data_IF_738394083785
#
_entry.id   IF_738394083785
#
_cell.length_a   1.000
_cell.length_b   1.000
_cell.length_c   1.000
_cell.angle_alpha   90.00
_cell.angle_beta   90.00
_cell.angle_gamma   90.00
#
_symmetry.space_group_name_H-M   'P 1'
#
loop_
_entity.id
_entity.type
_entity.pdbx_description
1 polymer ?
#
# COMPACT_ATOMS: atom_id res chain seq x y z
N UNK A 1 -7.87 -8.84 -21.60
CA UNK A 1 -8.43 -8.22 -20.34
C UNK A 1 -9.37 -8.41 -19.95
N UNK A 2 -9.97 -9.17 -18.88
CA UNK A 2 -11.22 -8.57 -18.28
C UNK A 2 -11.86 -7.05 -18.24
N UNK A 3 -12.91 -6.97 -18.31
CA UNK A 3 -12.82 -5.45 -18.41
C UNK A 3 -13.47 -4.30 -17.25
N UNK A 4 -12.83 -4.47 -16.50
CA UNK A 4 -12.79 -4.40 -14.64
C UNK A 4 -11.33 -4.84 -14.15
N UNK A 5 -10.98 -3.97 -13.34
CA UNK A 5 -9.30 -4.10 -12.43
C UNK A 5 -9.66 -4.20 -11.36
N UNK A 6 -9.22 -4.64 -10.05
CA UNK A 6 -9.40 -4.36 -8.30
C UNK A 6 -7.92 -3.35 -8.80
N UNK A 7 -7.96 -2.02 -8.36
CA UNK A 7 -7.14 -1.50 -8.00
C UNK A 7 -6.66 -1.06 -6.57
N UNK A 8 -7.36 -1.08 -5.73
CA UNK A 8 -7.54 -0.76 -4.30
C UNK A 8 -8.52 -1.85 -3.70
N UNK A 9 -7.21 -2.82 -3.41
CA UNK A 9 -7.43 -3.73 -2.59
C UNK A 9 -6.23 -4.35 -1.29
N UNK A 10 -6.71 -4.86 0.06
CA UNK A 10 -5.74 -4.95 1.22
C UNK A 10 -5.66 -6.18 1.52
N UNK A 11 -3.97 -6.51 1.31
CA UNK A 11 -4.19 -8.21 1.57
C UNK A 11 -3.49 -8.16 3.11
N UNK A 12 -3.06 -9.50 3.20
CA UNK A 12 -2.99 -9.99 4.66
C UNK A 12 -1.62 -9.09 5.19
N UNK A 13 -1.00 -8.70 4.23
CA UNK A 13 0.07 -7.22 4.62
C UNK A 13 -0.69 -6.09 5.17
N UNK A 14 -1.68 -5.89 5.04
CA UNK A 14 -2.61 -4.51 5.76
C UNK A 14 -2.90 -5.29 7.42
N UNK A 15 -1.57 -5.15 8.38
CA UNK A 15 -1.91 -5.85 9.32
C UNK A 15 -2.66 -5.74 10.05
N UNK A 16 -3.84 -6.73 10.18
CA UNK A 16 -4.80 -6.65 11.60
C UNK A 16 -6.07 -5.75 11.03
N UNK A 17 -6.31 -5.62 9.78
CA UNK A 17 -7.07 -5.00 9.25
C UNK A 17 -7.47 -5.57 7.35
N UNK A 18 -6.80 -5.86 6.47
CA UNK A 18 -6.51 -6.99 5.33
C UNK A 18 -6.76 -8.10 5.62
N UNK A 19 -7.38 -9.21 5.20
CA UNK A 19 -7.77 -10.38 5.45
C UNK A 19 -8.05 -11.22 3.95
N UNK A 20 -7.68 -10.39 2.72
CA UNK A 20 -7.20 -11.08 1.08
C UNK A 20 -5.76 -11.79 1.24
N UNK A 21 -6.06 -13.03 1.67
CA UNK A 21 -4.83 -14.21 1.83
C UNK A 21 -4.06 -14.25 0.06
N UNK A 22 -3.14 -14.10 0.07
CA UNK A 22 -2.30 -13.58 -1.48
C UNK A 22 -2.64 -14.97 -2.11
N UNK A 23 -2.72 -16.11 -2.07
CA UNK A 23 -2.61 -17.30 -2.80
C UNK A 23 -4.32 -18.04 -3.04
N UNK A 24 -5.19 -17.46 -1.54
CA UNK A 24 -6.77 -17.79 -1.99
C UNK A 24 -6.90 -16.69 -3.07
N UNK A 25 -6.36 -15.60 -2.54
CA UNK A 25 -6.68 -14.51 -3.71
C UNK A 25 -6.71 -14.63 -5.52
N UNK A 26 -4.88 -15.27 -5.52
CA UNK A 26 -4.73 -15.46 -7.09
C UNK A 26 -5.55 -16.70 -7.49
N UNK A 27 -6.52 -17.87 -6.63
CA UNK A 27 -7.25 -18.39 -7.27
C UNK A 27 -9.32 -18.37 -7.34
N UNK A 28 -9.54 -16.88 -6.58
CA UNK A 28 -10.65 -16.30 -6.75
C UNK A 28 -10.96 -16.21 -7.77
N UNK A 29 -9.49 -14.52 -7.66
CA UNK A 29 -9.10 -13.85 -9.58
C UNK A 29 -9.65 -15.02 -10.22
N UNK A 30 -8.95 -15.87 -10.29
CA UNK A 30 -9.09 -16.99 -11.43
C UNK A 30 -10.58 -17.43 -11.76
N UNK A 31 -11.37 -17.84 -11.04
CA UNK A 31 -12.82 -18.17 -10.76
C UNK A 31 -13.60 -17.34 -11.14
N UNK A 32 -13.38 -15.91 -10.72
CA UNK A 32 -14.33 -15.20 -11.13
C UNK A 32 -13.82 -14.14 -12.84
N UNK A 33 -12.71 -14.36 -13.61
CA UNK A 33 -11.83 -14.35 -14.87
C UNK A 33 -11.27 -13.00 -14.48
N UNK A 34 -10.48 -12.72 -13.42
CA UNK A 34 -10.16 -11.36 -13.82
C UNK A 34 -8.80 -11.87 -13.71
N UNK A 35 -7.91 -10.86 -14.85
CA UNK A 35 -6.52 -11.05 -15.02
C UNK A 35 -5.45 -10.47 -14.63
N UNK A 36 -6.47 -8.90 -13.82
CA UNK A 36 -5.22 -8.19 -13.02
C UNK A 36 -5.83 -7.71 -12.24
N UNK A 37 -4.50 -7.18 -11.28
CA UNK A 37 -5.11 -6.78 -9.38
C UNK A 37 -3.92 -6.37 -9.02
N UNK A 38 -4.51 -5.46 -8.13
CA UNK A 38 -3.77 -4.54 -8.01
C UNK A 38 -3.49 -5.12 -6.07
N UNK A 39 -2.02 -4.44 -5.90
CA UNK A 39 -2.09 -4.10 -3.84
C UNK A 39 -2.01 -3.24 -3.50
N UNK A 40 -2.30 -2.64 -2.90
CA UNK A 40 -2.16 -1.38 -2.16
C UNK A 40 -2.63 -1.24 -0.34
N UNK A 41 -1.77 -2.32 0.14
CA UNK A 41 -1.48 -2.58 1.59
C UNK A 41 -1.45 -0.80 2.41
N UNK A 42 -1.83 -0.58 3.53
CA UNK A 42 -2.05 0.31 4.42
C UNK A 42 -0.82 1.12 4.73
N UNK A 43 0.18 1.94 4.53
CA UNK A 43 1.41 2.40 4.39
C UNK A 43 2.51 1.45 4.89
N UNK A 44 2.31 0.37 4.33
CA UNK A 44 3.46 -1.01 3.87
C UNK A 44 3.96 -1.37 2.39
N UNK A 45 4.89 -1.84 2.29
CA UNK A 45 5.28 -2.82 0.45
C UNK A 45 5.29 -4.08 1.28
N UNK A 46 5.09 -4.70 2.15
CA UNK A 46 5.94 -5.97 2.77
C UNK A 46 4.97 -6.86 1.99
N UNK A 47 4.22 -7.09 1.67
CA UNK A 47 3.31 -8.35 0.74
C UNK A 47 3.79 -7.93 -0.98
N UNK A 48 4.80 -7.31 -1.59
CA UNK A 48 4.83 -6.89 -2.99
C UNK A 48 5.21 -8.03 -3.54
N UNK A 49 6.93 -8.56 -2.91
CA UNK A 49 7.32 -9.50 -3.65
C UNK A 49 6.34 -10.98 -3.33
N UNK A 50 6.28 -11.21 -2.78
CA UNK A 50 5.38 -13.05 -2.18
C UNK A 50 4.03 -12.27 -2.94
N UNK A 51 3.20 -11.15 -3.43
CA UNK A 51 1.67 -11.17 -4.57
C UNK A 51 2.34 -10.88 -5.71
N UNK A 52 3.44 -10.36 -6.45
CA UNK A 52 4.39 -10.79 -7.94
C UNK A 52 4.42 -12.03 -7.98
N UNK A 53 5.03 -12.54 -7.12
CA UNK A 53 4.78 -14.29 -7.06
C UNK A 53 4.09 -14.72 -7.39
N UNK A 54 3.02 -15.02 -6.40
CA UNK A 54 2.25 -15.55 -6.78
C UNK A 54 0.69 -14.98 -7.95
N UNK A 55 0.85 -13.85 -8.55
CA UNK A 55 0.22 -13.37 -9.23
C UNK A 55 0.82 -13.89 -10.52
N UNK A 56 2.03 -14.06 -11.08
CA UNK A 56 2.46 -14.60 -11.88
C UNK A 56 2.87 -16.09 -11.99
N UNK A 57 2.57 -17.05 -11.37
CA UNK A 57 2.41 -17.72 -10.82
C UNK A 57 0.98 -18.66 -11.84
N UNK A 58 0.04 -17.59 -11.17
CA UNK A 58 -1.24 -17.73 -11.46
C UNK A 58 -1.54 -17.37 -12.43
N UNK A 59 -0.62 -16.80 -13.47
CA UNK A 59 -0.62 -15.76 -14.73
C UNK A 59 -1.83 -14.65 -14.60
N UNK A 60 -1.91 -13.95 -13.25
CA UNK A 60 -2.13 -12.51 -13.01
C UNK A 60 -1.43 -11.68 -13.08
N UNK A 61 -1.62 -10.41 -14.00
CA UNK A 61 -1.15 -9.44 -13.98
C UNK A 61 -0.97 -8.45 -12.86
N UNK A 62 0.28 -8.57 -11.85
CA UNK A 62 0.17 -8.17 -10.90
C UNK A 62 0.45 -6.44 -10.90
N UNK A 63 -0.35 -5.35 -10.21
CA UNK A 63 -0.04 -3.98 -10.65
C UNK A 63 0.19 -3.80 -8.92
N UNK A 64 1.78 -3.14 -8.40
CA UNK A 64 2.01 -2.92 -7.46
C UNK A 64 1.75 -1.30 -7.11
N UNK A 65 1.36 -1.64 -5.55
CA UNK A 65 1.02 -0.19 -4.82
C UNK A 65 0.58 -0.31 -3.49
N UNK A 66 0.39 1.22 -3.31
CA UNK A 66 0.24 1.25 -1.87
C UNK A 66 -0.64 2.42 -1.75
N UNK A 67 -1.55 2.29 -0.61
CA UNK A 67 -2.40 2.97 0.55
C UNK A 67 -1.68 3.97 1.30
N UNK A 68 -1.23 5.16 0.75
CA UNK A 68 -0.80 5.84 1.98
C UNK A 68 -1.51 6.78 2.65
N UNK A 69 -0.71 7.04 3.72
CA UNK A 69 -0.83 7.92 4.68
C UNK A 69 -0.12 9.68 4.09
N UNK A 70 -1.47 10.35 4.06
CA UNK A 70 -1.11 11.73 3.78
C UNK A 70 -1.40 12.50 4.98
N UNK A 71 -0.45 13.62 5.36
CA UNK A 71 -0.06 14.31 6.61
C UNK A 71 -1.41 15.64 6.25
N UNK A 72 -2.13 16.38 7.24
CA UNK A 72 -3.04 17.82 6.81
C UNK A 72 -1.98 18.48 6.53
N UNK A 73 -0.87 18.77 7.04
CA UNK A 73 -0.02 20.03 6.52
C UNK A 73 1.08 19.12 6.46
N UNK A 74 2.30 19.52 7.33
CA UNK A 74 3.42 18.43 6.92
C UNK A 74 3.90 17.43 7.50
N UNK A 75 4.73 16.36 6.91
CA UNK A 75 4.98 15.10 7.53
C UNK A 75 5.50 15.41 9.08
N UNK A 76 6.27 16.32 9.21
CA UNK A 76 7.06 16.96 10.63
C UNK A 76 6.08 17.78 11.62
N UNK A 77 4.71 17.78 11.59
CA UNK A 77 4.14 18.25 12.56
C UNK A 77 2.67 17.30 13.02
N UNK A 78 3.35 17.24 14.63
CA UNK A 78 2.62 16.20 15.36
C UNK A 78 2.04 17.16 16.41
N UNK A 79 0.71 18.08 16.05
CA UNK A 79 0.12 18.39 16.92
C UNK A 79 -1.39 17.72 16.83
N UNK A 80 -1.41 17.03 17.84
CA UNK A 80 -2.75 16.21 17.97
C UNK A 80 -4.05 16.80 17.01
N UNK A 81 -4.58 18.27 17.79
CA UNK A 81 -5.82 18.67 17.30
C UNK A 81 -5.98 19.16 15.82
N UNK A 82 -4.53 19.10 15.30
CA UNK A 82 -4.27 19.44 13.86
C UNK A 82 -3.52 18.64 12.70
N UNK A 83 -2.90 17.73 13.46
CA UNK A 83 -2.21 16.77 12.66
C UNK A 83 -2.77 15.60 12.91
N UNK A 84 -3.75 14.40 13.54
CA UNK A 84 -4.00 13.69 14.34
C UNK A 84 -5.09 12.72 12.91
N UNK A 85 -5.66 13.42 12.08
CA UNK A 85 -6.14 13.11 11.29
C UNK A 85 -4.83 12.49 10.01
N UNK A 86 -5.49 11.62 9.41
CA UNK A 86 -4.50 11.15 8.34
C UNK A 86 -5.47 10.97 7.16
N UNK A 87 -4.71 11.51 5.71
CA UNK A 87 -6.38 11.02 4.74
C UNK A 87 -5.40 10.12 4.03
N UNK A 88 -5.61 9.35 3.44
CA UNK A 88 -5.76 7.88 2.05
C UNK A 88 -5.74 8.46 1.08
N UNK A 89 -4.72 8.20 0.31
CA UNK A 89 -4.40 8.08 -0.97
C UNK A 89 -3.37 7.03 -1.30
N UNK A 90 -4.63 6.28 -3.47
CA UNK A 90 -4.17 5.13 -3.22
C UNK A 90 -2.97 5.53 -4.32
N UNK A 91 -1.67 4.61 -4.57
CA UNK A 91 -0.59 5.00 -5.15
C UNK A 91 -0.31 3.60 -5.94
N UNK A 92 -0.53 3.65 -7.35
CA UNK A 92 0.14 2.52 -8.10
C UNK A 92 1.45 2.95 -8.98
N UNK A 93 2.14 1.81 -9.20
CA UNK A 93 3.52 2.19 -9.77
C UNK A 93 3.04 1.38 -11.31
N UNK A 94 3.83 2.58 -12.00
CA UNK A 94 3.10 2.33 -13.33
C UNK A 94 5.16 1.39 -14.11
N UNK A 95 6.08 1.96 -13.59
CA UNK A 95 7.27 1.08 -13.90
C UNK A 95 7.67 1.25 -12.96
N UNK A 96 9.91 0.84 -13.00
CA UNK A 96 10.56 0.61 -11.99
C UNK A 96 10.56 1.71 -11.52
N UNK A 97 11.05 2.94 -11.70
CA UNK A 97 10.97 4.16 -11.69
C UNK A 97 9.93 4.76 -10.42
N UNK A 98 8.54 4.41 -10.59
CA UNK A 98 7.43 4.41 -9.86
C UNK A 98 7.42 3.19 -8.80
N UNK A 99 8.25 2.48 -9.08
CA UNK A 99 8.16 1.94 -7.85
C UNK A 99 9.52 1.91 -6.49
N UNK A 100 10.63 2.67 -7.42
CA UNK A 100 11.46 2.73 -6.90
C UNK A 100 11.31 4.40 -5.67
N UNK A 101 10.44 5.30 -6.51
CA UNK A 101 9.76 6.06 -6.02
C UNK A 101 8.82 6.08 -4.78
N UNK A 102 7.80 4.70 -4.79
CA UNK A 102 7.00 4.25 -4.15
C UNK A 102 7.53 4.46 -3.11
N UNK A 103 8.83 3.18 -2.78
CA UNK A 103 9.47 2.73 -1.99
C UNK A 103 10.29 3.64 -1.21
N UNK A 104 10.69 4.79 -2.00
CA UNK A 104 11.14 6.30 -1.36
C UNK A 104 10.28 6.72 -0.48
N UNK A 105 8.64 6.86 -1.17
CA UNK A 105 7.96 7.34 -0.37
C UNK A 105 7.40 6.62 1.16
N UNK A 106 7.20 5.52 1.16
CA UNK A 106 6.72 4.63 2.18
C UNK A 106 7.96 4.52 3.28
N UNK A 107 9.28 4.58 3.31
CA UNK A 107 10.51 4.50 3.88
C UNK A 107 10.35 5.94 4.32
N UNK A 108 10.35 7.09 3.91
CA UNK A 108 10.40 8.23 4.65
C UNK A 108 9.07 8.63 5.31
N UNK A 109 8.24 7.87 4.85
CA UNK A 109 6.95 7.86 6.04
C UNK A 109 7.41 7.35 6.77
N UNK A 110 7.89 5.72 6.83
CA UNK A 110 8.17 5.54 8.14
C UNK A 110 9.61 6.05 9.39
N UNK A 111 10.56 6.74 8.70
CA UNK A 111 12.03 6.77 9.59
C UNK A 111 11.23 8.68 9.77
N UNK A 112 10.52 9.42 9.06
CA UNK A 112 10.32 10.77 8.90
C UNK A 112 8.83 11.70 9.67
N UNK A 113 8.51 10.86 9.07
CA UNK A 113 6.45 11.28 9.02
C UNK A 113 5.93 10.14 9.70
N UNK A 114 6.60 9.40 10.99
CA UNK A 114 5.23 8.59 11.91
C UNK A 114 4.98 9.44 12.35
N UNK A 115 3.95 9.43 12.99
CA UNK A 115 2.89 10.35 14.47
C UNK A 115 1.56 9.10 14.38
N UNK A 116 1.58 8.47 14.80
CA UNK A 116 0.49 7.32 14.71
C UNK A 116 0.60 6.47 13.56
N UNK A 117 0.53 7.00 12.49
CA UNK A 117 1.02 6.28 11.06
C UNK A 117 1.99 6.90 10.35
N UNK A 118 2.88 5.56 9.34
CA UNK A 118 3.77 6.82 8.65
C UNK A 118 2.73 7.46 7.14
N UNK A 119 3.36 8.98 7.72
CA UNK A 119 2.92 9.79 6.67
C UNK A 119 3.81 10.27 6.00
N UNK A 120 3.13 10.71 4.60
CA UNK A 120 3.70 11.65 3.49
C UNK A 120 3.14 12.86 3.86
N UNK A 121 3.39 13.97 2.62
CA UNK A 121 2.83 15.17 2.96
C UNK A 121 3.34 15.38 1.55
N UNK A 122 2.50 16.68 0.96
CA UNK A 122 2.13 17.04 -0.89
C UNK A 122 3.64 17.54 -1.09
N UNK A 123 5.31 17.88 -0.68
CA UNK A 123 5.86 17.97 -1.14
C UNK A 123 6.95 16.63 -1.22
N UNK A 124 6.53 15.59 0.11
CA UNK A 124 7.25 14.58 -0.41
C UNK A 124 6.81 13.83 -1.95
N UNK A 125 5.45 13.81 -1.61
CA UNK A 125 4.73 12.90 -2.88
C UNK A 125 5.46 14.20 -4.54
N UNK A 126 5.34 15.45 -4.30
CA UNK A 126 5.59 16.00 -5.41
C UNK A 126 6.92 15.82 -5.99
N UNK A 127 8.00 15.64 -4.88
CA UNK A 127 9.53 14.86 -5.48
C UNK A 127 9.21 13.85 -5.95
N UNK A 128 8.77 12.54 -5.94
CA UNK A 128 8.30 11.14 -6.13
C UNK A 128 7.16 10.82 -6.56
N UNK A 129 6.93 12.09 -7.12
CA UNK A 129 5.63 11.76 -8.35
C UNK A 129 5.89 11.01 -9.57
N UNK A 130 6.75 10.84 -10.37
CA UNK A 130 7.37 10.52 -11.50
C UNK A 130 7.10 8.25 -11.44
N UNK A 131 6.65 8.22 -12.48
CA UNK A 131 6.30 6.84 -12.85
C UNK A 131 4.82 6.34 -11.90
N UNK A 132 4.26 7.21 -11.01
CA UNK A 132 3.62 6.20 -9.95
C UNK A 132 2.10 6.79 -10.50
N UNK A 133 0.78 6.24 -10.48
CA UNK A 133 -0.63 6.94 -10.78
C UNK A 133 -1.17 6.65 -9.59
N UNK A 134 -2.16 7.95 -9.27
CA UNK A 134 -2.54 8.32 -7.88
C UNK A 134 -4.23 8.35 -8.27
N UNK A 135 -5.02 7.93 -6.89
CA UNK A 135 -6.09 8.00 -7.05
C UNK A 135 -6.59 8.63 -5.62
N UNK A 136 -7.97 9.39 -5.40
CA UNK A 136 -8.50 9.95 -4.31
C UNK A 136 -8.88 9.04 -3.33
N UNK A 137 -8.67 7.63 -3.07
CA UNK A 137 -8.71 6.16 -1.84
C UNK A 137 -10.49 6.65 -1.32
N UNK A 138 -10.34 6.05 -0.67
CA UNK A 138 -12.09 5.48 0.54
C UNK A 138 -12.27 7.09 0.58
N UNK A 139 -13.62 7.01 1.89
CA UNK A 139 -14.10 8.12 2.41
C UNK A 139 -12.86 8.96 3.60
N UNK A 140 -11.65 8.19 3.86
CA UNK A 140 -10.70 8.54 4.90
C UNK A 140 -9.38 9.66 3.62
N UNK A 141 -10.28 9.39 2.33
CA UNK A 141 -9.34 10.48 1.24
C UNK A 141 -9.55 11.58 1.79
N UNK A 142 -8.40 12.73 1.52
CA UNK A 142 -8.96 14.37 1.49
C UNK A 142 -10.05 14.56 0.97
N UNK A 143 -10.18 14.40 -0.61
CA UNK A 143 -11.43 15.13 -1.14
C UNK A 143 -12.50 14.09 -0.71
N UNK A 144 -12.67 13.15 -0.32
CA UNK A 144 -14.09 13.10 0.31
C UNK A 144 -14.36 13.17 1.52
N UNK A 145 -13.15 13.20 2.26
CA UNK A 145 -13.52 13.99 3.37
C UNK A 145 -13.49 15.56 3.22
N UNK A 146 -13.43 16.53 2.07
CA UNK A 146 -13.98 17.72 2.15
C UNK A 146 -15.47 17.34 1.78
N UNK A 147 -15.87 16.61 0.62
CA UNK A 147 -17.57 16.44 0.09
C UNK A 147 -18.17 16.52 1.56
N UNK A 148 -18.14 15.14 2.30
CA UNK A 148 -18.71 15.06 3.23
C UNK A 148 -18.78 16.04 4.36
N UNK A 149 -17.73 17.10 4.16
CA UNK A 149 -18.20 18.40 5.08
C UNK A 149 -18.86 19.63 4.53
N UNK A 150 -19.47 19.51 3.23
CA UNK A 150 -19.73 20.17 2.68
C UNK A 150 -19.06 21.09 1.92
N UNK A 151 -18.01 20.98 1.79
CA UNK A 151 -16.91 22.13 1.03
C UNK A 151 -16.58 21.41 -0.38
N UNK A 152 -17.17 21.77 -1.33
CA UNK A 152 -16.96 21.47 -2.22
C UNK A 152 -15.57 22.26 -2.94
N UNK A 153 -15.55 23.65 -2.86
CA UNK A 153 -14.49 24.24 -3.47
C UNK A 153 -12.94 23.82 -2.53
N UNK A 154 -13.42 23.10 -1.59
CA UNK A 154 -11.62 22.90 -1.17
C UNK A 154 -11.58 21.19 -1.78
N UNK A 155 -13.20 20.88 -1.54
CA UNK A 155 -12.46 19.21 -2.27
C UNK A 155 -12.07 19.12 -3.92
N UNK A 156 -12.53 20.14 -4.87
CA UNK A 156 -12.01 20.55 -5.77
C UNK A 156 -10.61 21.29 -6.38
N UNK A 157 -10.20 21.95 -5.24
CA UNK A 157 -8.99 22.46 -4.60
C UNK A 157 -8.10 21.44 -5.03
N UNK A 158 -8.15 20.22 -4.04
CA UNK A 158 -7.50 19.38 -3.60
C UNK A 158 -7.19 18.54 -4.78
N UNK A 159 -8.26 18.27 -5.61
CA UNK A 159 -8.57 17.28 -6.23
C UNK A 159 -7.49 17.65 -7.98
N UNK A 160 -7.22 19.41 -7.44
CA UNK A 160 -6.82 19.97 -8.98
C UNK A 160 -5.32 20.00 -8.32
N UNK A 161 -5.10 19.87 -7.45
CA UNK A 161 -3.63 20.12 -6.50
C UNK A 161 -3.10 18.27 -6.52
N UNK A 162 -3.62 17.87 -6.34
CA UNK A 162 -3.23 15.74 -6.77
C UNK A 162 -2.67 15.77 -8.39
N UNK A 163 -3.95 16.46 -9.20
CA UNK A 163 -3.60 16.40 -10.79
C UNK A 163 -2.22 16.68 -10.96
N UNK A 164 -1.81 18.21 -10.33
CA UNK A 164 -0.51 19.05 -10.92
C UNK A 164 0.33 17.98 -10.18
N UNK A 165 0.77 17.55 -9.55
CA UNK A 165 1.70 16.76 -8.38
C UNK A 165 1.80 15.87 -9.61
N UNK A 166 0.79 14.67 -9.70
CA UNK A 166 0.96 13.40 -10.60
C UNK A 166 1.17 13.56 -12.06
N UNK A 167 0.68 14.88 -12.26
CA UNK A 167 0.39 15.03 -14.02
C UNK A 167 -0.98 14.70 -14.66
N UNK A 168 -1.50 15.05 -15.86
CA UNK A 168 -2.74 15.17 -16.35
C UNK A 168 -2.75 13.41 -16.99
N UNK A 169 -3.73 12.40 -16.52
CA UNK A 169 -4.01 11.67 -17.21
C UNK A 169 -2.99 10.51 -15.91
N UNK A 170 -2.85 11.11 -14.65
CA UNK A 170 -2.12 9.89 -13.47
C UNK A 170 -2.62 10.11 -12.30
N UNK A 171 -3.79 10.98 -12.38
CA UNK A 171 -4.50 11.21 -11.09
C UNK A 171 -6.11 11.03 -11.22
N UNK A 172 -6.67 10.52 -10.82
CA UNK A 172 -7.99 9.81 -11.02
C UNK A 172 -9.20 10.05 -9.34
N UNK A 173 -10.21 10.17 -9.83
CA UNK A 173 -11.02 10.34 -8.58
C UNK A 173 -12.04 8.85 -8.56
N UNK A 174 -11.67 8.43 -7.58
CA UNK A 174 -12.36 7.58 -6.76
C UNK A 174 -14.10 7.20 -6.52
N UNK A 175 -14.66 6.32 -7.40
CA UNK A 175 -16.04 5.67 -7.01
C UNK A 175 -16.41 4.58 -6.06
N UNK A 176 -17.07 4.66 -5.06
CA UNK A 176 -16.77 2.94 -4.27
C UNK A 176 -18.89 3.46 -3.91
N UNK A 177 -19.55 2.39 -3.83
CA UNK A 177 -20.27 2.06 -3.14
C UNK A 177 -20.58 0.70 -2.45
N UNK A 178 -20.04 0.92 -0.96
CA UNK A 178 -20.62 -0.22 -0.16
C UNK A 178 -22.40 -0.66 0.54
N UNK A 179 -23.00 0.38 -0.16
CA UNK A 179 -24.31 0.63 0.92
C UNK A 179 -24.08 1.78 1.75
N UNK A 180 -22.97 2.51 1.88
CA UNK A 180 -22.99 3.17 2.88
C UNK A 180 -23.41 4.59 2.30
N UNK A 181 -24.08 5.28 2.98
CA UNK A 181 -24.99 6.30 3.00
C UNK A 181 -24.28 7.47 2.44
N UNK A 182 -23.06 7.23 3.40
CA UNK A 182 -21.84 8.49 3.55
C UNK A 182 -21.16 8.61 1.91
N UNK A 183 -21.17 7.66 1.45
CA UNK A 183 -20.67 7.52 0.00
C UNK A 183 -21.65 7.54 -1.18
N UNK A 184 -22.72 7.44 -1.04
CA UNK A 184 -24.00 7.60 -1.99
C UNK A 184 -24.31 9.03 -2.33
N UNK A 185 -24.01 10.07 -0.37
CA UNK A 185 -23.94 11.22 -0.53
C UNK A 185 -23.29 11.85 -1.25
N UNK A 186 -21.84 12.11 -1.10
CA UNK A 186 -20.85 12.21 -1.94
C UNK A 186 -20.31 12.06 -3.35
N UNK A 187 -21.06 10.71 -3.71
CA UNK A 187 -20.23 10.30 -5.11
C UNK A 187 -21.01 11.31 -6.27
N UNK A 188 -21.86 12.07 -6.50
CA UNK A 188 -22.52 13.06 -6.47
C UNK A 188 -21.79 14.38 -6.88
N UNK A 189 -21.15 14.77 -5.54
CA UNK A 189 -19.91 15.74 -5.70
C UNK A 189 -18.68 15.12 -6.32
N UNK A 190 -18.24 14.06 -6.38
CA UNK A 190 -17.05 13.65 -6.78
C UNK A 190 -17.08 13.41 -8.30
N UNK A 191 -18.11 13.18 -8.98
CA UNK A 191 -18.99 12.80 -10.38
C UNK A 191 -18.34 14.03 -10.79
N UNK A 192 -19.25 15.60 -10.21
CA UNK A 192 -19.53 16.61 -10.79
C UNK A 192 -18.00 17.40 -10.86
N UNK A 193 -17.26 16.93 -9.70
CA UNK A 193 -15.71 17.49 -9.91
C UNK A 193 -14.69 16.61 -10.95
N UNK A 194 -14.99 15.51 -11.27
CA UNK A 194 -14.09 15.01 -12.10
C UNK A 194 -14.66 16.03 -14.02
N UNK A 195 -16.04 15.67 -14.14
CA UNK A 195 -16.81 16.44 -15.21
C UNK A 195 -16.34 18.31 -15.19
N UNK A 196 -16.19 18.88 -14.00
CA UNK A 196 -15.51 20.41 -14.24
C UNK A 196 -14.12 20.75 -14.40
N UNK A 197 -13.00 19.36 -13.41
CA UNK A 197 -11.88 19.39 -13.85
C UNK A 197 -11.16 18.64 -14.85
N UNK A 198 -11.97 17.85 -15.68
CA UNK A 198 -11.75 16.69 -16.58
C UNK A 198 -10.50 15.85 -16.33
N UNK A 199 -10.78 15.50 -14.88
CA UNK A 199 -9.93 14.72 -13.92
C UNK A 199 -10.68 13.20 -14.63
N UNK A 200 -10.28 12.09 -14.65
CA UNK A 200 -11.13 10.77 -15.00
C UNK A 200 -11.50 10.21 -13.49
N UNK A 201 -12.65 9.15 -13.61
CA UNK A 201 -13.22 8.53 -12.90
C UNK A 201 -12.48 6.87 -12.92
N UNK A 202 -12.57 6.68 -11.90
CA UNK A 202 -12.52 5.09 -11.79
C UNK A 202 -13.33 4.25 -10.93
N UNK A 203 -13.96 3.34 -10.91
CA UNK A 203 -14.60 2.38 -9.62
C UNK A 203 -13.73 1.56 -9.01
N UNK A 204 -14.07 1.42 -7.82
CA UNK A 204 -13.05 0.99 -6.67
C UNK A 204 -14.06 -0.25 -5.58
N UNK A 205 -13.30 -0.90 -5.29
CA UNK A 205 -14.40 -1.25 -3.73
C UNK A 205 -13.60 -1.96 -2.45
N UNK A 206 -12.64 -1.15 -2.57
CA UNK A 206 -11.58 -0.68 -1.52
C UNK A 206 -11.46 -2.44 -0.33
N UNK A 207 -11.26 -3.42 -1.13
CA UNK A 207 -11.78 -5.21 -0.98
C UNK A 207 -10.67 -5.28 0.03
N UNK A 208 -11.08 -5.67 1.22
CA UNK A 208 -10.37 -6.34 2.53
C UNK A 208 -10.33 -7.79 2.73
N UNK A 209 -11.33 -8.58 2.15
CA UNK A 209 -11.64 -9.96 2.00
C UNK A 209 -11.61 -10.31 0.53
N UNK A 210 -11.76 -11.80 0.82
CA UNK A 210 -11.96 -12.11 -0.76
C UNK A 210 -13.48 -12.93 -1.27
N UNK A 211 -14.37 -13.06 -0.22
CA UNK A 211 -15.66 -13.49 -0.26
C UNK A 211 -16.40 -12.90 1.04
N UNK A 212 -17.58 -12.50 0.35
CA UNK A 212 -19.09 -12.19 1.31
C UNK A 212 -19.16 -12.55 2.73
N UNK A 213 -18.97 -13.83 2.50
CA UNK A 213 -18.55 -14.26 4.13
C UNK A 213 -17.78 -14.28 5.09
N UNK A 214 -16.35 -14.16 4.43
CA UNK A 214 -15.52 -13.30 5.48
C UNK A 214 -15.49 -12.22 5.75
N UNK A 215 -16.59 -11.89 5.92
CA UNK A 215 -17.09 -10.53 6.49
C UNK A 215 -17.06 -10.63 8.29
N UNK A 216 -17.42 -12.11 8.49
CA UNK A 216 -17.41 -12.25 9.71
C UNK A 216 -16.39 -12.77 10.67
N UNK A 217 -15.52 -13.40 9.76
CA UNK A 217 -14.00 -13.51 10.21
C UNK A 217 -13.00 -12.77 10.32
N UNK A 218 -13.06 -11.11 9.22
CA UNK A 218 -12.82 -9.88 9.06
C UNK A 218 -12.97 -9.21 10.37
N UNK A 219 -14.63 -9.28 10.76
CA UNK A 219 -14.98 -8.60 11.73
C UNK A 219 -14.33 -9.24 13.27
N UNK A 220 -13.69 -10.01 13.41
CA UNK A 220 -13.05 -10.73 14.55
C UNK A 220 -11.82 -10.26 14.51
N UNK A 221 -10.98 -9.72 13.49
CA UNK A 221 -10.03 -9.43 12.71
C UNK A 221 -9.97 -7.73 13.47
N UNK A 222 -11.04 -7.42 13.23
CA UNK A 222 -11.29 -5.72 13.60
C UNK A 222 -11.21 -5.57 15.26
N UNK A 223 -11.98 -6.52 15.45
CA UNK A 223 -11.91 -6.43 17.45
C UNK A 223 -10.33 -6.93 17.82
N UNK A 224 -9.59 -7.53 17.06
CA UNK A 224 -8.21 -7.80 17.81
C UNK A 224 -7.54 -6.47 17.58
N UNK A 225 -7.89 -5.88 16.39
CA UNK A 225 -7.25 -4.90 16.23
C UNK A 225 -7.30 -3.52 17.20
N UNK A 226 -8.13 -3.58 17.33
CA UNK A 226 -9.07 -2.67 18.57
C UNK A 226 -8.68 -2.55 19.75
N UNK A 227 -8.54 -4.40 19.91
CA UNK A 227 -8.67 -4.78 21.17
C UNK A 227 -9.87 -4.69 22.11
N UNK A 228 -10.49 -5.00 21.39
CA UNK A 228 -12.37 -5.41 21.87
C UNK A 228 -12.40 -6.85 21.63
N UNK A 229 -13.34 -6.95 21.86
CA UNK A 229 -14.34 -8.71 22.38
C UNK A 229 -15.58 -8.25 20.87
N UNK A 230 -15.69 -9.68 20.61
CA UNK A 230 -17.33 -9.42 19.69
C UNK A 230 -18.10 -9.09 20.61
N UNK A 231 -18.21 -9.17 21.63
CA UNK A 231 -19.43 -8.86 22.37
C UNK A 231 -19.85 -7.64 23.04
N UNK A 232 -18.23 -6.68 22.53
CA UNK A 232 -18.50 -5.19 23.02
C UNK A 232 -19.24 -4.53 21.67
N UNK A 233 -19.93 -3.44 22.41
CA UNK A 233 -21.45 -3.10 21.78
C UNK A 233 -20.34 -1.90 21.04
N UNK A 234 -19.27 -0.63 21.59
CA UNK A 234 -18.87 0.16 20.85
C UNK A 234 -17.09 -0.56 20.35
N UNK A 235 -17.35 -1.81 19.63
CA UNK A 235 -16.14 -2.14 18.77
C UNK A 235 -16.46 -1.46 17.50
N UNK A 236 -15.38 -1.23 16.83
CA UNK A 236 -15.29 -1.31 15.70
C UNK A 236 -15.60 -1.87 14.22
N UNK A 237 -16.55 -1.47 13.67
CA UNK A 237 -17.65 -2.75 12.95
C UNK A 237 -17.25 -1.56 10.89
N UNK A 238 -16.93 -2.41 10.23
CA UNK A 238 -17.42 -1.93 9.17
C UNK A 238 -18.98 -1.88 8.55
N UNK A 239 -19.72 -0.98 7.82
CA UNK A 239 -21.12 0.03 8.28
C UNK A 239 -21.37 -1.04 7.37
N UNK A 240 -20.82 -1.86 6.42
CA UNK A 240 -21.31 -3.15 5.67
C UNK A 240 -20.96 -4.70 5.26
N UNK A 241 -20.97 -5.49 4.33
CA UNK A 241 -20.07 -6.60 4.36
C UNK A 241 -19.85 -6.99 3.12
N UNK A 242 -19.97 -5.21 2.16
CA UNK A 242 -19.57 -5.69 0.93
C UNK A 242 -18.10 -5.03 0.29
N UNK A 243 -17.36 -5.18 1.51
CA UNK A 243 -15.73 -5.35 1.13
C UNK A 243 -15.08 -6.45 0.62
N UNK A 244 -15.75 -6.90 -0.05
CA UNK A 244 -15.22 -8.59 -1.21
C UNK A 244 -14.91 -8.18 -2.41
N UNK A 245 -14.01 -9.14 -2.75
CA UNK A 245 -13.73 -9.34 -4.00
C UNK A 245 -14.53 -9.28 -5.03
N UNK A 246 -15.46 -8.34 -5.26
CA UNK A 246 -16.14 -8.69 -6.43
C UNK A 246 -16.11 -8.82 -7.98
N UNK A 247 -17.39 -9.90 -8.57
CA UNK A 247 -16.91 -9.37 -10.04
C UNK A 247 -16.67 -8.32 -11.04
N UNK A 248 -16.49 -8.47 -12.18
CA UNK A 248 -16.86 -7.40 -13.02
C UNK A 248 -18.36 -6.98 -12.93
N UNK A 249 -19.58 -7.63 -12.94
CA UNK A 249 -20.45 -7.77 -13.14
C UNK A 249 -21.31 -6.97 -12.05
N UNK A 250 -20.90 -7.57 -10.71
CA UNK A 250 -21.15 -7.11 -9.38
C UNK A 250 -21.05 -5.47 -9.37
N UNK A 251 -19.52 -5.60 -9.76
CA UNK A 251 -18.77 -3.80 -9.72
C UNK A 251 -19.70 -2.67 -10.58
N UNK A 252 -20.06 -3.12 -12.25
CA UNK A 252 -20.77 -2.58 -13.09
C UNK A 252 -22.48 -2.21 -12.69
N UNK A 253 -22.64 -2.79 -12.10
CA UNK A 253 -24.14 -2.84 -11.30
C UNK A 253 -24.13 -1.73 -10.13
N UNK A 254 -23.01 -1.43 -9.92
CA UNK A 254 -23.14 -0.25 -8.67
C UNK A 254 -22.84 1.12 -9.52
N UNK A 255 -21.90 1.62 -10.51
CA UNK A 255 -22.38 2.79 -11.52
C UNK A 255 -23.06 2.18 -12.85
N UNK A 256 -24.18 2.38 -13.15
CA UNK A 256 -24.42 1.79 -14.51
C UNK A 256 -24.16 3.13 -15.28
N UNK A 257 -23.97 4.30 -14.94
CA UNK A 257 -24.47 5.02 -15.83
C UNK A 257 -22.59 5.74 -16.09
N UNK A 258 -21.49 5.35 -15.49
CA UNK A 258 -20.59 5.71 -15.56
C UNK A 258 -19.25 4.16 -16.01
N UNK A 259 -19.74 3.67 -17.12
CA UNK A 259 -19.15 2.33 -17.53
C UNK A 259 -17.47 3.26 -17.61
N UNK A 260 -17.27 3.97 -17.98
CA UNK A 260 -15.86 4.86 -18.56
C UNK A 260 -14.75 4.59 -16.91
N UNK A 261 -15.45 4.48 -15.52
CA UNK A 261 -15.02 4.57 -14.58
C UNK A 261 -14.49 3.30 -14.78
N UNK A 262 -14.85 2.04 -15.19
CA UNK A 262 -14.74 0.55 -14.99
C UNK A 262 -13.28 0.55 -15.99
N UNK A 263 -13.61 1.30 -17.03
CA UNK A 263 -12.78 1.09 -18.36
C UNK A 263 -11.43 1.91 -18.42
N UNK A 264 -11.48 2.73 -17.41
CA UNK A 264 -10.16 3.34 -17.00
C UNK A 264 -9.35 2.11 -15.95
N UNK A 265 -9.55 1.66 -14.98
CA UNK A 265 -9.06 0.76 -14.36
C UNK A 265 -8.10 -0.40 -15.30
N UNK A 266 -8.45 -0.44 -16.40
CA UNK A 266 -8.60 -1.55 -17.48
C UNK A 266 -6.94 -0.36 -17.92
N UNK A 267 -7.26 0.48 -18.13
CA UNK A 267 -6.19 1.45 -18.95
C UNK A 267 -5.02 1.42 -17.78
N UNK A 268 -5.49 1.58 -16.77
CA UNK A 268 -4.75 2.03 -15.62
C UNK A 268 -3.75 0.80 -15.76
N UNK A 269 -4.38 -0.88 -15.80
CA UNK A 269 -3.41 -1.97 -15.65
C UNK A 269 -2.74 -2.17 -16.77
N UNK A 270 -2.70 -1.49 -17.98
CA UNK A 270 -1.92 -1.62 -18.93
C UNK A 270 -0.68 -1.02 -18.89
N UNK A 271 -0.54 0.77 -18.60
CA UNK A 271 0.03 0.83 -18.00
C UNK A 271 1.12 0.84 -16.69
N UNK A 272 0.61 -0.35 -16.43
CA UNK A 272 1.70 -0.36 -15.06
C UNK A 272 2.43 -1.77 -14.96
N UNK A 273 3.55 -1.65 -15.16
CA UNK A 273 4.74 -2.50 -15.48
C UNK A 273 5.65 -2.62 -14.82
N UNK A 274 5.87 -2.96 -13.75
CA UNK A 274 6.80 -2.64 -12.81
C UNK A 274 7.47 -4.50 -12.98
N UNK A 275 8.65 -4.98 -13.10
CA UNK A 275 9.45 -6.17 -13.13
C UNK A 275 10.38 -6.12 -12.23
N UNK A 276 10.51 -7.60 -11.67
CA UNK A 276 11.60 -7.75 -10.98
C UNK A 276 11.96 -8.87 -11.30
N UNK A 277 13.39 -8.45 -11.24
CA UNK A 277 14.71 -9.50 -11.43
C UNK A 277 15.06 -10.23 -10.48
N UNK A 278 15.57 -11.50 -10.62
CA UNK A 278 15.34 -12.78 -9.66
C UNK A 278 16.51 -13.73 -10.10
N UNK A 279 17.06 -13.96 -8.78
CA UNK A 279 18.24 -14.95 -8.77
C UNK A 279 19.32 -14.30 -9.08
N UNK A 280 19.23 -13.12 -9.09
CA UNK A 280 21.07 -12.34 -9.67
C UNK A 280 21.07 -11.34 -7.92
N UNK A 281 22.19 -12.39 -7.54
CA UNK A 281 22.73 -12.03 -6.33
C UNK A 281 23.29 -10.52 -6.15
N UNK A 282 23.00 -9.43 -5.46
CA UNK A 282 23.61 -8.16 -5.54
C UNK A 282 24.23 -8.29 -4.56
N UNK A 283 25.40 -8.46 -4.22
CA UNK A 283 26.28 -8.54 -2.84
C UNK A 283 26.81 -7.03 -2.37
N UNK A 284 27.01 -5.77 -1.79
CA UNK A 284 27.07 -4.92 -1.89
C UNK A 284 28.63 -4.91 -1.85
N UNK A 285 29.73 -4.06 -2.60
CA UNK A 285 31.21 -3.55 -2.56
C UNK A 285 31.33 -3.26 -1.44
N UNK A 286 32.49 -3.40 -0.45
CA UNK A 286 33.09 -3.34 0.74
C UNK A 286 34.56 -2.10 0.25
N UNK A 287 34.39 -1.03 0.30
CA UNK A 287 35.75 -0.40 0.21
C UNK A 287 36.44 0.10 1.46
N UNK A 288 37.69 -1.20 1.28
CA UNK A 288 38.63 -1.47 2.12
C UNK A 288 39.14 0.71 2.30
N UNK A 289 39.45 0.67 3.78
CA UNK A 289 40.35 1.67 3.88
C UNK A 289 41.95 1.53 3.57
N UNK A 290 42.13 2.32 2.43
CA UNK A 290 43.61 2.77 2.02
C UNK A 290 43.16 1.58 0.89
N UNK A 291 42.45 0.73 -0.02
CA UNK A 291 42.60 0.45 -0.94
C UNK A 291 43.29 -1.07 -1.09
N UNK A 292 43.41 -1.70 0.34
CA UNK A 292 43.81 -3.20 0.65
C UNK A 292 42.92 -4.11 -0.18
N UNK A 293 43.16 -5.36 -0.34
CA UNK A 293 42.44 -6.62 -0.98
C UNK A 293 41.49 -6.60 0.30
N UNK A 294 40.51 -6.93 -0.23
CA UNK A 294 39.14 -6.95 0.76
C UNK A 294 39.14 -8.20 1.42
N UNK A 295 39.79 -9.62 1.60
CA UNK A 295 40.06 -10.53 1.98
C UNK A 295 41.13 -10.09 2.89
N UNK A 296 42.59 -9.71 2.90
CA UNK A 296 43.47 -9.97 3.63
C UNK A 296 42.96 -8.76 4.93
N UNK A 297 42.32 -7.54 4.03
CA UNK A 297 41.58 -6.70 5.39
C UNK A 297 40.56 -7.40 6.21
N UNK A 298 39.72 -8.43 5.57
CA UNK A 298 38.62 -8.90 6.57
C UNK A 298 39.36 -10.05 7.33
N UNK A 299 40.39 -10.46 7.31
CA UNK A 299 41.36 -11.49 7.64
C UNK A 299 41.65 -10.94 8.88
N UNK A 300 42.69 -9.83 9.01
CA UNK A 300 43.06 -8.69 9.52
C UNK A 300 42.09 -8.46 10.85
N UNK A 301 41.12 -8.36 10.24
CA UNK A 301 39.79 -7.56 11.54
C UNK A 301 39.46 -8.68 11.98
N UNK A 302 39.68 -9.71 11.39
CA UNK A 302 39.09 -11.21 12.31
C UNK A 302 40.13 -11.70 13.37
N UNK A 303 41.56 -11.47 13.03
CA UNK A 303 42.37 -11.76 13.92
C UNK A 303 42.60 -10.45 15.07
N UNK A 304 42.23 -9.22 14.71
CA UNK A 304 41.81 -8.00 15.72
C UNK A 304 41.27 -8.32 16.56
N UNK A 305 39.89 -9.22 16.04
CA UNK A 305 39.08 -9.09 16.89
C UNK A 305 38.84 -10.30 17.97
N UNK A 306 39.42 -11.23 17.44
CA UNK A 306 40.33 -12.79 18.29
C UNK A 306 40.89 -12.16 19.39
N UNK A 307 41.99 -11.42 18.66
CA UNK A 307 42.78 -11.13 20.41
C UNK A 307 42.38 -10.38 21.02
N UNK A 308 40.83 -9.07 20.52
CA UNK A 308 40.25 -8.53 21.77
C UNK A 308 39.75 -9.34 22.48
N UNK A 309 38.77 -10.29 21.97
CA UNK A 309 38.11 -10.78 22.86
C UNK A 309 38.16 -12.06 23.42
N UNK A 310 39.79 -12.60 22.81
CA UNK A 310 40.07 -13.84 23.28
C UNK A 310 41.48 -13.59 24.29
N UNK A 311 42.13 -14.32 25.19
CA UNK A 311 43.48 -14.18 25.31
C UNK A 311 44.03 -15.34 25.32
N UNK A 312 45.18 -15.12 25.02
CA UNK A 312 46.22 -16.13 24.13
C UNK A 312 46.29 -17.46 24.64
N UNK A 313 45.58 -17.43 25.98
CA UNK A 313 45.63 -18.98 26.46
C UNK A 313 44.37 -19.48 25.87
N UNK A 314 43.10 -18.95 25.24
CA UNK A 314 41.94 -19.37 24.95
C UNK A 314 42.57 -19.78 23.55
N UNK A 315 43.20 -19.06 22.65
CA UNK A 315 43.63 -19.41 21.21
C UNK A 315 44.75 -20.64 21.37
N UNK A 316 45.42 -20.40 22.24
CA UNK A 316 46.42 -21.48 22.06
C UNK A 316 45.83 -22.99 22.40
N UNK A 317 44.86 -23.29 23.23
CA UNK A 317 44.40 -24.10 23.97
C UNK A 317 42.82 -24.51 23.31
N UNK A 318 42.44 -24.35 22.51
CA UNK A 318 41.40 -24.68 21.89
C UNK A 318 40.41 -26.16 22.36
N UNK A 319 40.91 -27.07 23.17
CA UNK A 319 40.72 -28.28 23.41
C UNK A 319 40.25 -28.41 25.10
N UNK A 320 40.73 -27.32 25.64
CA UNK A 320 40.21 -27.94 27.42
C UNK A 320 38.77 -27.51 27.41
N UNK A 321 37.91 -28.26 26.80
CA UNK A 321 36.49 -28.21 27.46
C UNK A 321 36.14 -27.82 28.96
N UNK A 322 35.76 -26.24 29.18
CA UNK A 322 35.07 -25.95 30.66
C UNK A 322 33.85 -25.17 29.85
N UNK A 323 32.60 -25.87 30.39
CA UNK A 323 31.39 -25.41 29.89
C UNK A 323 31.37 -25.06 29.27
N UNK A 324 31.01 -24.63 27.98
CA UNK A 324 30.09 -23.18 27.81
C UNK A 324 28.60 -23.43 27.77
N UNK A 325 28.67 -22.56 28.66
CA UNK A 325 26.73 -22.10 28.51
C UNK A 325 26.93 -21.40 27.76
N UNK A 326 25.64 -21.58 26.48
CA UNK A 326 25.53 -21.09 25.93
C UNK A 326 23.90 -20.49 26.75
N UNK A 327 24.21 -19.13 26.57
CA UNK A 327 23.79 -17.60 26.83
C UNK A 327 22.86 -17.49 25.57
N UNK A 328 21.86 -18.04 24.81
CA UNK A 328 20.86 -17.59 24.35
C UNK A 328 20.55 -16.04 24.40
#
# INVERSE_FOLDING_TARGET
>A
MSGFVHLHLHTEYSLLDGACRINPLMEHLKEIGQTAVAITDHGVMYGVIDFYRAAKKHGIKPIIGCEVYVAPRTRFDKVHELDGEQHHLVLLCKDNKGYENLTALVSQAWTEGFYSKPRVDLDLLAKHSEGLIASSACLAGAIPRACRRGDYEEAKRLALVHNEIFGQGNFYIELQDHGIEAQREINPMLIRISEETGIPLIATNDSHYIKKEDSQMHHILMCIQTNHTVEDDDRMEFASDEFYVKTEEEMRALFPEHPEAFDNTVKIAEQCNVEFEFGNTKLPNYDTPNGQDNVEYFRTKCYEGLYRHYCLLHISEPTRRRGISYAV
#
